data_IF_220220952321
#
_entry.id   IF_220220952321
#
_cell.length_a   1.000
_cell.length_b   1.000
_cell.length_c   1.000
_cell.angle_alpha   90.00
_cell.angle_beta   90.00
_cell.angle_gamma   90.00
#
_symmetry.space_group_name_H-M   'P 1'
#
loop_
_entity.id
_entity.type
_entity.pdbx_description
1 polymer ?
#
# COMPACT_ATOMS: atom_id res chain seq x y z
N UNK A 1 9.90 19.47 -1.27
CA UNK A 1 9.27 19.99 -0.69
C UNK A 1 8.99 18.89 0.28
N UNK A 2 8.90 19.06 1.78
CA UNK A 2 9.27 18.22 3.16
C UNK A 2 7.62 17.54 3.41
N UNK A 3 7.70 16.10 3.24
CA UNK A 3 6.04 15.34 3.62
C UNK A 3 6.09 15.52 4.99
N UNK A 4 4.79 15.10 5.76
CA UNK A 4 4.32 15.64 6.99
C UNK A 4 4.96 14.33 7.48
N UNK A 5 5.42 12.42 7.00
CA UNK A 5 6.24 11.74 7.56
C UNK A 5 7.72 12.33 7.66
N UNK A 6 8.26 13.14 6.85
CA UNK A 6 9.79 13.17 7.39
C UNK A 6 9.57 14.77 8.71
N UNK A 7 7.98 15.18 8.46
CA UNK A 7 8.55 16.07 9.63
C UNK A 7 8.41 15.69 11.13
N UNK A 8 7.25 14.38 10.99
CA UNK A 8 7.33 13.55 11.87
C UNK A 8 8.86 12.95 12.50
N UNK A 9 9.56 12.71 11.84
CA UNK A 9 10.84 11.95 11.50
C UNK A 9 11.82 13.20 12.66
N UNK A 10 11.51 14.37 11.79
CA UNK A 10 13.03 15.55 12.00
C UNK A 10 12.56 15.87 13.66
N UNK A 11 10.95 16.08 13.96
CA UNK A 11 10.43 16.77 15.38
C UNK A 11 10.92 15.41 16.35
N UNK A 12 10.78 13.92 15.86
CA UNK A 12 11.24 13.17 17.01
C UNK A 12 12.68 13.04 17.17
N UNK A 13 13.56 13.65 16.59
CA UNK A 13 14.91 13.62 16.59
C UNK A 13 15.91 15.06 17.27
N UNK A 14 14.92 15.74 16.93
CA UNK A 14 15.03 16.96 17.76
C UNK A 14 14.58 17.58 19.27
N UNK A 15 15.20 18.32 19.88
CA UNK A 15 14.37 19.01 20.77
C UNK A 15 14.50 20.70 20.71
N UNK A 16 13.03 21.19 21.13
CA UNK A 16 13.02 22.83 20.71
C UNK A 16 12.62 23.34 21.88
N UNK A 17 12.65 24.45 22.07
CA UNK A 17 12.45 25.64 23.25
C UNK A 17 11.01 25.51 23.00
N UNK A 18 10.08 25.63 24.06
CA UNK A 18 8.81 25.85 24.20
C UNK A 18 8.10 26.85 23.11
N UNK A 19 8.85 28.25 22.71
CA UNK A 19 8.41 29.50 21.86
C UNK A 19 8.99 28.84 20.48
N UNK A 20 9.85 27.98 20.22
CA UNK A 20 10.09 27.40 18.53
C UNK A 20 9.20 26.47 18.57
N UNK A 21 8.88 25.63 19.54
CA UNK A 21 7.82 24.27 19.46
C UNK A 21 6.34 24.84 19.28
N UNK A 22 5.80 26.05 19.82
CA UNK A 22 4.76 26.78 19.51
C UNK A 22 4.79 27.05 17.76
N UNK A 23 5.90 27.67 17.46
CA UNK A 23 5.86 27.96 16.04
C UNK A 23 6.05 27.23 14.93
N UNK A 24 6.65 25.85 15.36
CA UNK A 24 6.60 24.46 14.51
C UNK A 24 5.39 23.75 14.53
N UNK A 25 4.30 23.80 15.45
CA UNK A 25 2.97 23.30 15.72
C UNK A 25 2.59 23.95 14.22
N UNK A 26 2.31 25.51 15.03
CA UNK A 26 1.76 26.46 14.10
C UNK A 26 1.72 26.32 12.28
N UNK A 27 3.35 26.25 12.19
CA UNK A 27 3.49 25.60 10.71
C UNK A 27 2.46 24.49 10.25
N UNK A 28 2.76 23.39 11.23
CA UNK A 28 2.31 21.95 10.49
C UNK A 28 0.91 22.13 10.55
N UNK A 29 0.00 22.97 11.45
CA UNK A 29 -1.08 23.07 11.81
C UNK A 29 -1.43 23.84 10.11
N UNK A 30 -0.89 25.21 9.73
CA UNK A 30 -1.39 25.65 8.99
C UNK A 30 -1.19 25.20 7.17
N UNK A 31 0.05 24.18 7.23
CA UNK A 31 0.60 23.80 5.96
C UNK A 31 -0.43 22.28 5.93
N UNK A 32 -0.70 21.68 6.65
CA UNK A 32 -1.34 20.25 6.71
C UNK A 32 -2.90 20.08 7.42
N UNK A 33 -3.51 21.13 7.60
CA UNK A 33 -4.75 21.17 8.64
C UNK A 33 -4.55 20.13 9.62
N UNK A 34 -4.02 19.66 10.61
CA UNK A 34 -3.71 18.89 11.31
C UNK A 34 -2.40 18.14 11.60
N UNK A 35 -2.24 17.62 12.38
CA UNK A 35 -1.23 16.10 12.67
C UNK A 35 -1.26 16.27 14.30
N UNK A 36 -0.80 15.11 14.59
CA UNK A 36 -0.47 14.91 16.25
C UNK A 36 1.27 14.38 16.22
N UNK A 37 2.10 15.91 15.97
CA UNK A 37 3.31 15.76 16.52
C UNK A 37 3.50 16.16 17.58
N UNK A 38 4.36 14.95 18.48
CA UNK A 38 4.72 15.69 19.98
C UNK A 38 6.20 15.24 19.57
N UNK A 39 6.63 16.07 21.24
CA UNK A 39 8.28 16.47 21.25
C UNK A 39 8.53 15.50 21.17
N UNK A 40 10.24 15.20 21.08
CA UNK A 40 10.93 14.22 21.30
C UNK A 40 11.33 13.51 22.53
N UNK A 41 11.18 12.45 22.85
CA UNK A 41 11.09 12.01 24.11
C UNK A 41 12.88 11.66 24.20
N UNK A 42 13.26 11.25 23.56
CA UNK A 42 15.05 11.08 23.13
C UNK A 42 15.78 11.52 21.92
N UNK A 43 15.81 12.99 22.32
CA UNK A 43 16.57 13.71 21.25
C UNK A 43 17.89 13.84 21.19
N UNK A 44 18.56 13.80 19.58
CA UNK A 44 20.21 13.81 19.13
C UNK A 44 19.93 15.01 19.00
N UNK A 45 19.48 15.85 18.93
CA UNK A 45 19.88 17.64 18.78
C UNK A 45 19.12 18.36 19.40
N UNK A 46 19.70 19.61 19.16
CA UNK A 46 18.74 20.53 19.48
C UNK A 46 18.71 21.47 18.22
N UNK A 47 17.06 21.80 18.08
CA UNK A 47 16.53 22.60 17.04
C UNK A 47 16.00 23.75 17.34
N UNK A 48 15.96 24.85 16.51
CA UNK A 48 15.96 26.24 16.93
C UNK A 48 14.38 26.16 15.31
N UNK A 49 13.27 27.28 15.56
CA UNK A 49 12.17 27.28 14.47
C UNK A 49 13.16 27.77 13.41
N UNK A 50 14.26 28.41 13.39
CA UNK A 50 14.97 29.36 12.04
C UNK A 50 15.58 28.09 11.20
N UNK A 51 16.43 26.71 11.96
CA UNK A 51 17.03 25.83 11.33
C UNK A 51 15.95 24.55 10.54
N UNK A 52 14.51 24.61 11.60
CA UNK A 52 13.41 23.82 10.61
C UNK A 52 13.32 24.55 9.71
N UNK A 53 12.89 25.57 9.75
CA UNK A 53 12.27 26.57 8.31
C UNK A 53 13.24 26.21 7.28
N UNK A 54 14.97 26.53 7.41
CA UNK A 54 16.24 26.19 6.83
C UNK A 54 15.84 24.38 5.87
N UNK A 55 15.64 23.64 7.18
CA UNK A 55 15.80 22.36 6.79
C UNK A 55 14.67 21.76 5.81
N UNK A 56 13.29 22.75 6.14
CA UNK A 56 12.32 22.35 5.45
C UNK A 56 12.30 22.69 3.79
N UNK A 57 13.04 24.12 3.82
CA UNK A 57 13.33 24.44 2.08
C UNK A 57 14.55 23.97 1.66
N UNK A 58 15.81 23.44 2.37
CA UNK A 58 16.66 23.19 1.50
C UNK A 58 17.27 22.09 1.99
N UNK A 59 16.93 21.13 3.48
CA UNK A 59 17.59 20.29 3.92
C UNK A 59 16.97 18.88 3.29
N UNK A 60 17.88 17.58 3.59
CA UNK A 60 17.37 16.55 3.49
C UNK A 60 16.40 15.80 4.48
N UNK A 61 15.69 14.92 4.00
CA UNK A 61 14.98 14.28 4.72
C UNK A 61 14.72 13.01 4.90
N UNK A 62 14.29 12.48 5.78
CA UNK A 62 14.25 10.96 5.61
C UNK A 62 13.55 10.12 4.75
N UNK A 63 13.88 9.19 4.00
CA UNK A 63 13.59 8.51 2.47
C UNK A 63 14.19 9.11 1.30
N UNK A 64 15.14 10.46 1.76
CA UNK A 64 15.26 10.83 0.33
C UNK A 64 16.62 10.58 -0.25
N UNK A 65 16.80 10.21 -1.43
CA UNK A 65 17.79 9.10 -1.59
C UNK A 65 18.74 9.88 -1.97
N UNK A 66 20.59 9.97 -1.86
CA UNK A 66 21.52 11.05 -2.11
C UNK A 66 22.57 10.31 -2.62
N UNK A 67 23.78 10.93 -3.57
CA UNK A 67 24.87 10.94 -3.64
C UNK A 67 25.28 11.67 -2.45
N UNK A 68 26.97 10.52 -2.17
CA UNK A 68 27.79 11.08 -1.25
C UNK A 68 28.87 10.63 -2.28
N UNK A 69 29.89 11.65 -2.77
CA UNK A 69 31.00 10.93 -3.67
C UNK A 69 30.61 9.82 -4.34
N UNK A 70 31.39 8.72 -3.69
CA UNK A 70 31.08 8.28 -5.01
C UNK A 70 29.85 6.72 -4.46
N UNK A 71 29.33 7.09 -3.63
CA UNK A 71 28.34 6.39 -3.07
C UNK A 71 26.90 6.88 -3.40
N UNK A 72 25.83 6.24 -3.14
CA UNK A 72 24.35 5.87 -3.18
C UNK A 72 23.71 6.01 -1.90
N UNK A 73 23.22 6.27 -1.07
CA UNK A 73 22.28 6.11 0.10
C UNK A 73 21.19 6.70 0.40
N UNK A 74 20.17 5.84 1.33
CA UNK A 74 18.80 6.81 1.58
C UNK A 74 18.85 7.21 3.28
N UNK A 75 18.56 8.81 3.20
CA UNK A 75 19.07 9.42 4.65
C UNK A 75 17.76 8.80 5.74
N UNK A 76 18.59 8.81 6.65
CA UNK A 76 17.38 8.20 8.11
C UNK A 76 17.12 9.36 9.06
N UNK A 77 17.80 9.99 9.09
CA UNK A 77 17.78 11.50 9.86
C UNK A 77 18.57 12.46 9.29
N UNK A 78 18.12 13.56 9.25
CA UNK A 78 18.64 14.95 8.63
C UNK A 78 18.54 15.97 9.93
N UNK A 79 19.11 15.93 11.27
CA UNK A 79 19.10 17.18 12.08
C UNK A 79 20.20 18.15 12.09
N UNK A 80 19.99 19.49 12.87
CA UNK A 80 21.23 20.50 12.68
C UNK A 80 23.07 20.17 13.16
N UNK A 81 22.94 19.11 13.82
CA UNK A 81 23.51 18.15 14.45
C UNK A 81 24.41 17.67 13.20
N UNK A 82 23.84 16.13 12.72
CA UNK A 82 24.28 15.84 11.89
C UNK A 82 23.65 14.98 11.06
N UNK A 83 23.87 14.54 9.48
CA UNK A 83 22.99 13.42 9.06
C UNK A 83 23.16 12.10 8.98
N UNK A 84 22.36 11.31 9.17
CA UNK A 84 22.50 9.35 8.90
C UNK A 84 21.79 9.27 7.73
N UNK A 85 22.52 8.40 7.26
CA UNK A 85 22.20 7.25 6.21
C UNK A 85 21.58 6.05 6.86
N UNK A 86 20.71 5.25 6.54
CA UNK A 86 20.48 4.04 6.90
C UNK A 86 20.70 3.25 5.98
N UNK A 87 20.78 3.11 4.79
CA UNK A 87 21.63 2.42 3.81
C UNK A 87 22.47 2.93 2.54
N UNK A 88 23.68 2.20 2.24
CA UNK A 88 24.39 2.96 1.18
C UNK A 88 24.88 1.90 0.62
N UNK A 89 25.54 2.06 -0.55
CA UNK A 89 26.52 1.17 -1.49
C UNK A 89 27.35 1.54 -1.17
N UNK A 90 28.32 0.22 -1.22
CA UNK A 90 29.77 -0.29 -0.55
C UNK A 90 30.71 0.59 -2.05
N UNK A 91 31.67 0.06 -2.56
CA UNK A 91 32.55 0.61 -3.68
C UNK A 91 31.98 -0.95 -5.17
N UNK A 92 31.70 -1.93 -4.69
CA UNK A 92 31.40 -2.72 -5.02
C UNK A 92 30.24 -2.49 -5.61
N UNK A 93 29.04 -1.57 -4.80
CA UNK A 93 27.87 -1.55 -5.51
C UNK A 93 26.66 -2.49 -4.54
N UNK A 94 27.13 -3.26 -3.58
CA UNK A 94 26.24 -3.73 -2.68
C UNK A 94 25.81 -3.15 -2.14
N UNK A 95 24.57 -2.94 -1.53
CA UNK A 95 23.93 -2.54 -0.93
C UNK A 95 23.92 -2.87 0.56
N UNK A 96 24.66 -2.08 1.51
CA UNK A 96 24.69 -1.81 2.73
C UNK A 96 23.65 -1.33 3.68
N UNK A 97 22.85 -2.12 5.28
CA UNK A 97 22.11 -1.33 5.53
C UNK A 97 22.49 -1.32 6.86
N UNK A 98 22.76 -0.65 7.33
CA UNK A 98 23.71 0.17 8.38
C UNK A 98 23.78 1.75 8.56
N UNK A 99 23.30 2.22 9.81
CA UNK A 99 24.12 3.76 9.99
C UNK A 99 24.97 3.88 9.43
N UNK A 100 25.14 5.37 8.66
CA UNK A 100 26.47 5.48 8.62
C UNK A 100 26.12 7.04 8.74
N UNK A 101 26.94 7.83 9.60
CA UNK A 101 26.90 9.81 9.83
C UNK A 101 27.75 10.25 8.61
N UNK A 102 27.10 11.17 7.81
CA UNK A 102 27.86 11.78 6.87
C UNK A 102 28.72 12.81 7.68
N UNK A 103 30.25 12.72 7.16
CA UNK A 103 31.09 13.71 8.47
C UNK A 103 31.36 15.39 6.86
N UNK A 104 30.65 15.25 5.96
CA UNK A 104 30.92 16.43 5.33
C UNK A 104 29.46 16.59 4.48
N UNK A 105 28.20 17.43 5.26
CA UNK A 105 26.60 17.44 4.58
C UNK A 105 26.53 17.64 3.40
N UNK A 106 27.77 19.16 3.30
CA UNK A 106 27.33 19.69 2.00
C UNK A 106 28.19 19.40 0.71
N UNK A 107 28.53 17.70 0.62
CA UNK A 107 28.35 17.16 -0.61
C UNK A 107 28.03 16.38 -0.89
N UNK A 108 26.78 16.23 0.07
CA UNK A 108 25.44 15.48 -0.36
C UNK A 108 24.49 15.85 -1.43
N UNK A 109 24.01 15.01 -2.33
CA UNK A 109 23.30 15.86 -3.75
C UNK A 109 22.36 14.72 -3.56
N UNK A 110 21.07 15.38 -4.11
CA UNK A 110 19.77 14.42 -4.40
C UNK A 110 20.09 13.44 -5.65
N UNK A 111 19.90 12.33 -5.65
CA UNK A 111 20.31 11.37 -6.64
C UNK A 111 19.53 11.29 -7.85
N UNK A 112 19.74 10.99 -9.40
CA UNK A 112 18.72 11.21 -10.38
C UNK A 112 18.21 10.11 -10.80
N UNK A 113 16.84 10.11 -11.46
CA UNK A 113 16.14 9.55 -11.51
C UNK A 113 16.64 7.81 -11.82
N UNK A 114 17.51 7.67 -13.19
CA UNK A 114 18.26 6.13 -13.07
C UNK A 114 18.50 5.72 -12.06
N UNK A 115 19.50 6.41 -10.79
CA UNK A 115 20.36 5.82 -9.86
C UNK A 115 19.17 6.02 -8.80
N UNK A 116 17.93 6.25 -7.98
CA UNK A 116 17.00 6.05 -7.35
C UNK A 116 16.03 4.93 -7.88
N UNK A 117 16.22 4.31 -9.51
CA UNK A 117 15.41 3.38 -9.76
C UNK A 117 16.83 2.36 -9.39
N UNK A 118 17.55 2.23 -9.68
CA UNK A 118 18.57 1.36 -9.32
C UNK A 118 18.79 1.03 -7.59
N UNK A 119 18.94 2.07 -6.95
CA UNK A 119 19.17 1.95 -5.44
C UNK A 119 17.47 1.33 -4.83
N UNK A 120 16.30 1.62 -5.44
CA UNK A 120 15.13 1.01 -5.61
C UNK A 120 14.96 -0.35 -5.76
N UNK A 121 15.85 -0.82 -6.85
CA UNK A 121 16.26 -2.18 -6.70
C UNK A 121 16.83 -2.86 -6.08
N UNK A 122 17.91 -2.51 -5.73
CA UNK A 122 18.85 -2.84 -4.76
C UNK A 122 18.23 -3.36 -2.95
N UNK A 123 17.21 -2.21 -2.77
CA UNK A 123 16.32 -2.23 -1.61
C UNK A 123 15.48 -3.29 -1.63
N UNK A 124 14.79 -3.42 -2.92
CA UNK A 124 13.52 -4.42 -3.10
C UNK A 124 14.43 -5.96 -3.23
N UNK A 125 15.40 -6.22 -3.89
CA UNK A 125 15.69 -7.75 -4.18
C UNK A 125 16.68 -7.62 -2.65
N UNK A 126 16.53 -7.14 -1.74
CA UNK A 126 17.11 -7.32 -0.16
C UNK A 126 15.87 -7.81 0.71
N UNK A 127 14.52 -7.63 0.04
CA UNK A 127 13.24 -7.86 0.43
C UNK A 127 13.37 -6.74 1.53
N UNK A 128 13.29 -5.53 1.12
CA UNK A 128 13.55 -4.17 2.35
C UNK A 128 12.20 -3.01 1.90
N UNK A 129 12.07 -2.72 3.11
CA UNK A 129 11.15 -1.30 2.31
C UNK A 129 11.45 -0.45 3.45
N UNK A 130 11.55 1.11 3.32
CA UNK A 130 11.89 1.99 3.92
C UNK A 130 10.51 2.72 4.79
N UNK A 131 10.95 2.97 5.84
CA UNK A 131 9.56 3.33 6.52
C UNK A 131 10.13 4.95 6.63
N UNK A 132 9.71 6.15 6.18
CA UNK A 132 10.40 7.39 6.71
C UNK A 132 9.78 7.42 8.26
N UNK A 133 8.63 7.54 8.20
CA UNK A 133 7.99 7.96 9.73
C UNK A 133 9.01 7.82 10.90
N UNK A 134 9.96 6.52 11.02
CA UNK A 134 10.67 5.79 11.94
C UNK A 134 12.15 6.01 11.43
N UNK A 135 12.64 5.90 10.48
CA UNK A 135 13.94 6.14 9.30
C UNK A 135 14.88 4.95 9.23
N UNK A 136 13.95 3.73 9.27
CA UNK A 136 14.04 2.31 9.38
C UNK A 136 13.75 1.62 8.52
N UNK A 137 14.45 0.39 8.05
CA UNK A 137 13.61 -0.33 7.48
C UNK A 137 13.42 -1.76 7.79
N UNK A 138 12.28 -1.95 7.16
CA UNK A 138 11.00 -3.68 7.32
C UNK A 138 11.49 -4.12 6.26
N UNK A 139 10.71 -5.47 6.72
CA UNK A 139 10.41 -6.51 5.69
C UNK A 139 9.42 -6.20 4.94
N UNK A 140 9.81 -6.31 3.29
CA UNK A 140 8.47 -5.81 2.73
C UNK A 140 7.19 -7.27 2.84
N UNK A 141 5.89 -5.80 2.96
CA UNK A 141 5.21 -6.91 2.82
C UNK A 141 4.55 -7.49 1.61
N UNK A 142 4.38 -9.11 2.47
CA UNK A 142 4.02 -10.03 0.78
C UNK A 142 2.57 -10.28 0.90
N UNK A 143 1.33 -10.00 0.18
CA UNK A 143 0.37 -10.18 0.37
C UNK A 143 0.15 -12.05 -0.12
N UNK A 144 -1.02 -12.48 0.79
CA UNK A 144 -1.61 -13.55 0.37
C UNK A 144 -2.06 -13.68 -1.07
N UNK A 145 -2.63 -14.25 -1.56
CA UNK A 145 -3.28 -14.75 -2.77
C UNK A 145 -4.99 -14.49 -2.78
N UNK A 146 -5.53 -13.69 -3.14
CA UNK A 146 -6.74 -12.95 -3.01
C UNK A 146 -7.69 -12.14 -2.05
N UNK A 147 -6.03 -11.53 -1.42
CA UNK A 147 -6.26 -10.59 -0.21
C UNK A 147 -5.86 -9.44 -0.69
N UNK A 148 -6.57 -7.83 -0.17
CA UNK A 148 -6.07 -6.82 -0.97
C UNK A 148 -4.79 -5.75 -0.70
N UNK A 149 -4.11 -4.97 -1.62
CA UNK A 149 -2.96 -4.66 -1.56
C UNK A 149 -2.86 -3.56 -2.28
N UNK A 150 -2.18 -2.46 -1.90
CA UNK A 150 -1.78 -1.02 -2.77
C UNK A 150 -0.75 -0.82 -3.20
N UNK A 151 -0.49 -0.45 -4.06
CA UNK A 151 0.82 0.37 -4.71
C UNK A 151 0.10 1.79 -4.61
N UNK A 152 1.44 2.55 -3.97
CA UNK A 152 1.61 3.70 -4.06
C UNK A 152 2.52 4.79 -5.25
N UNK A 153 2.19 5.68 -5.70
CA UNK A 153 3.13 5.31 -6.88
C UNK A 153 3.80 6.88 -6.26
N UNK A 154 5.41 7.10 -6.91
CA UNK A 154 5.62 8.35 -6.40
C UNK A 154 5.04 10.01 -7.06
N UNK A 155 4.91 10.95 -6.50
CA UNK A 155 4.60 11.92 -6.91
C UNK A 155 2.68 11.95 -6.91
N UNK A 156 2.08 10.77 -6.37
CA UNK A 156 0.27 10.78 -6.71
C UNK A 156 -0.14 10.49 -5.22
N UNK A 157 -1.27 11.54 -4.64
CA UNK A 157 -1.48 11.33 -3.51
C UNK A 157 -2.65 9.79 -3.85
N UNK A 158 -3.17 9.68 -5.22
CA UNK A 158 -3.60 8.52 -5.34
C UNK A 158 -2.97 7.60 -5.29
N UNK A 159 -3.84 6.20 -4.73
CA UNK A 159 -3.02 4.76 -4.18
C UNK A 159 -3.98 4.20 -5.13
N UNK A 160 -3.28 2.72 -5.75
CA UNK A 160 -3.63 1.87 -6.44
C UNK A 160 -4.21 1.12 -5.67
N UNK A 161 -5.08 0.29 -5.83
CA UNK A 161 -6.12 -0.49 -4.73
C UNK A 161 -6.31 -2.17 -5.81
N UNK A 162 -5.66 -3.13 -5.33
CA UNK A 162 -6.40 -4.34 -6.23
C UNK A 162 -6.21 -5.77 -4.88
N UNK A 163 -6.94 -6.54 -5.60
CA UNK A 163 -6.98 -7.83 -5.15
C UNK A 163 -5.73 -9.04 -6.15
N UNK A 164 -4.91 -8.68 -5.05
CA UNK A 164 -3.52 -9.53 -5.36
C UNK A 164 -3.86 -11.16 -5.92
N UNK A 165 -3.08 -11.61 -6.52
CA UNK A 165 -3.09 -13.24 -7.49
C UNK A 165 -1.31 -13.23 -6.96
N UNK A 166 -0.46 -12.83 -7.46
CA UNK A 166 0.92 -13.20 -7.49
C UNK A 166 2.05 -11.88 -8.12
N UNK A 167 3.31 -12.66 -8.11
CA UNK A 167 4.14 -11.77 -8.45
C UNK A 167 5.07 -12.24 -9.31
N UNK A 168 6.29 -11.14 -10.16
CA UNK A 168 7.23 -11.47 -10.87
C UNK A 168 8.66 -10.91 -10.17
N UNK A 169 8.02 -10.55 -8.74
CA UNK A 169 9.38 -9.58 -8.34
C UNK A 169 8.44 -7.98 -8.45
N UNK A 170 8.75 -7.47 -9.75
CA UNK A 170 8.88 -5.93 -10.21
C UNK A 170 7.00 -5.77 -10.20
N UNK A 171 7.02 -6.97 -10.76
CA UNK A 171 5.38 -6.77 -11.53
C UNK A 171 4.60 -7.82 -10.42
N UNK A 172 3.54 -7.17 -10.11
CA UNK A 172 2.32 -8.12 -9.74
C UNK A 172 0.57 -8.09 -10.74
N UNK A 173 0.39 -9.25 -10.19
CA UNK A 173 -0.73 -9.82 -11.15
C UNK A 173 -2.28 -9.85 -10.21
N UNK A 174 -3.04 -8.86 -10.79
CA UNK A 174 -4.26 -8.37 -9.70
C UNK A 174 -5.60 -9.24 -10.74
N UNK A 175 -6.33 -9.73 -9.63
CA UNK A 175 -7.74 -9.87 -10.48
C UNK A 175 -8.54 -9.10 -10.48
N UNK A 176 -8.33 -7.90 -10.03
CA UNK A 176 -9.09 -6.86 -10.58
C UNK A 176 -7.94 -5.41 -9.59
N UNK A 177 -7.88 -4.63 -10.43
CA UNK A 177 -7.09 -3.71 -10.08
C UNK A 177 -7.52 -1.90 -10.53
N UNK A 178 -8.02 -1.22 -9.43
CA UNK A 178 -8.03 0.28 -9.54
C UNK A 178 -7.36 1.26 -8.89
N UNK A 179 -6.84 2.08 -10.31
CA UNK A 179 -6.05 3.08 -9.99
C UNK A 179 -7.08 4.83 -10.69
N UNK A 180 -6.93 5.72 -9.81
CA UNK A 180 -7.91 6.61 -9.95
C UNK A 180 -9.56 6.07 -10.45
N UNK A 181 -9.60 6.55 -11.41
CA UNK A 181 -10.98 5.96 -11.75
C UNK A 181 -10.91 4.46 -12.98
N UNK A 182 -9.78 4.34 -13.37
CA UNK A 182 -9.47 3.07 -13.89
C UNK A 182 -9.35 1.99 -13.62
N UNK A 183 -10.42 0.69 -13.77
CA UNK A 183 -10.56 -0.41 -13.38
C UNK A 183 -10.17 -1.07 -14.47
N UNK A 184 -9.17 -2.02 -14.03
CA UNK A 184 -8.30 -2.92 -14.78
C UNK A 184 -9.26 -4.21 -14.32
N UNK A 185 -9.35 -5.34 -14.92
CA UNK A 185 -9.58 -7.34 -14.56
C UNK A 185 -8.30 -7.81 -14.72
N UNK A 186 -8.23 -8.72 -14.83
CA UNK A 186 -6.85 -9.57 -14.74
C UNK A 186 -5.99 -9.18 -15.14
N UNK A 187 -5.46 -8.29 -14.45
CA UNK A 187 -3.95 -7.42 -14.70
C UNK A 187 -2.58 -7.80 -14.54
N UNK A 188 -1.78 -6.86 -15.22
CA UNK A 188 0.10 -7.27 -14.62
C UNK A 188 0.44 -5.60 -14.60
N UNK A 189 0.45 -5.20 -13.04
CA UNK A 189 1.09 -3.76 -12.69
C UNK A 189 2.31 -3.77 -12.44
N UNK A 190 2.82 -3.09 -13.61
CA UNK A 190 4.55 -2.44 -12.90
C UNK A 190 4.70 -2.15 -11.88
N UNK A 191 4.93 -2.39 -10.50
CA UNK A 191 5.50 -1.54 -9.36
C UNK A 191 7.19 -0.76 -9.27
N UNK A 192 7.75 -0.98 -10.23
CA UNK A 192 8.80 -0.39 -10.36
C UNK A 192 9.39 -0.63 -9.49
N UNK A 193 9.57 -1.63 -8.14
CA UNK A 193 10.39 -1.38 -7.52
C UNK A 193 9.30 -0.92 -6.00
N UNK A 194 8.48 -0.61 -6.18
CA UNK A 194 7.47 -0.20 -5.24
C UNK A 194 6.98 -1.17 -4.14
N UNK A 195 7.25 -1.17 -2.83
CA UNK A 195 6.60 -2.64 -2.04
C UNK A 195 5.27 -2.05 -1.96
N UNK A 196 4.43 -3.40 -1.73
CA UNK A 196 2.99 -3.27 -1.76
C UNK A 196 2.81 -2.87 -0.19
N UNK A 197 1.61 -2.40 -0.23
CA UNK A 197 1.19 -1.98 1.05
C UNK A 197 -0.55 -2.99 1.59
N UNK A 198 -0.74 -3.05 2.52
CA UNK A 198 -2.00 -3.38 3.20
C UNK A 198 -2.89 -2.47 2.90
N UNK A 199 -3.87 -3.13 2.47
CA UNK A 199 -5.18 -2.20 1.92
C UNK A 199 -6.15 -1.62 3.28
N UNK A 200 -6.28 -0.39 2.94
CA UNK A 200 -7.48 -0.07 4.01
C UNK A 200 -8.56 -0.64 3.70
N UNK A 201 -9.64 -0.11 5.06
CA UNK A 201 -11.17 -1.03 4.58
C UNK A 201 -11.41 0.02 3.64
N UNK A 202 -11.35 1.45 3.42
CA UNK A 202 -11.59 2.62 2.76
C UNK A 202 -11.08 2.07 1.25
N UNK A 203 -9.78 1.75 0.36
CA UNK A 203 -9.36 1.25 -0.62
C UNK A 203 -10.07 0.37 -0.88
N UNK A 204 -10.52 -1.30 -0.08
CA UNK A 204 -11.48 -1.85 -0.38
C UNK A 204 -12.54 -1.85 -0.79
N UNK A 205 -13.32 -0.59 -0.23
CA UNK A 205 -15.05 -0.12 -0.02
C UNK A 205 -14.78 0.57 -1.93
N UNK A 206 -13.77 1.34 -2.25
CA UNK A 206 -13.30 2.40 -3.16
C UNK A 206 -13.05 0.61 -4.62
N UNK A 207 -12.90 -0.14 -4.62
CA UNK A 207 -12.27 -1.13 -5.19
C UNK A 207 -13.69 -1.64 -5.50
N UNK A 208 -14.24 -1.92 -4.31
CA UNK A 208 -16.05 -2.89 -4.97
C UNK A 208 -16.83 -2.35 -5.38
N UNK A 209 -17.07 -0.79 -4.52
CA UNK A 209 -17.49 0.02 -5.76
C UNK A 209 -17.50 0.44 -7.12
N UNK A 210 -16.63 0.79 -7.24
CA UNK A 210 -15.92 0.43 -8.63
C UNK A 210 -15.85 -0.47 -9.74
N UNK A 211 -15.82 -2.18 -9.30
CA UNK A 211 -16.43 -3.42 -9.58
C UNK A 211 -17.96 -3.43 -10.01
N UNK A 212 -18.58 -2.81 -8.98
CA UNK A 212 -20.29 -2.70 -8.93
C UNK A 212 -20.58 -2.21 -9.56
N UNK A 213 -20.28 -0.66 -9.76
CA UNK A 213 -20.18 0.22 -11.15
C UNK A 213 -20.13 -0.45 -12.18
N UNK A 214 -19.34 -1.68 -12.40
CA UNK A 214 -19.38 -2.13 -13.88
C UNK A 214 -20.15 -3.51 -13.94
N UNK A 215 -21.02 -3.93 -13.02
CA UNK A 215 -21.93 -4.61 -12.92
C UNK A 215 -20.81 -5.92 -12.45
N UNK A 216 -20.09 -5.97 -11.79
CA UNK A 216 -18.93 -7.00 -11.31
C UNK A 216 -19.47 -7.20 -9.76
N UNK A 217 -19.30 -8.44 -9.06
CA UNK A 217 -19.48 -8.57 -7.78
C UNK A 217 -18.12 -9.84 -7.50
N UNK A 218 -16.90 -9.71 -6.62
CA UNK A 218 -16.68 -10.85 -6.24
C UNK A 218 -17.47 -12.02 -5.57
N UNK A 219 -16.62 -13.32 -5.95
CA UNK A 219 -17.43 -14.34 -5.60
C UNK A 219 -16.45 -14.87 -5.11
N UNK A 220 -16.26 -15.04 -3.47
CA UNK A 220 -15.47 -15.81 -2.58
C UNK A 220 -15.30 -17.01 -2.87
N UNK A 221 -16.35 -18.37 -2.88
CA UNK A 221 -15.76 -19.44 -3.30
C UNK A 221 -15.26 -19.47 -4.54
N UNK A 222 -15.40 -19.35 -5.56
CA UNK A 222 -14.83 -18.96 -6.78
C UNK A 222 -13.53 -18.45 -7.20
N UNK A 223 -13.29 -17.62 -6.34
CA UNK A 223 -12.11 -16.34 -6.64
C UNK A 223 -12.03 -15.80 -7.38
N UNK A 224 -13.64 -15.06 -8.20
CA UNK A 224 -13.63 -14.43 -9.09
C UNK A 224 -14.31 -13.37 -9.16
N UNK A 225 -14.28 -12.76 -9.74
CA UNK A 225 -15.42 -11.87 -9.84
C UNK A 225 -16.43 -12.04 -11.42
N UNK A 226 -17.55 -12.15 -10.99
CA UNK A 226 -18.77 -12.64 -11.48
C UNK A 226 -20.10 -11.61 -11.87
N UNK A 227 -20.45 -10.93 -13.12
CA UNK A 227 -21.54 -10.27 -13.42
C UNK A 227 -22.62 -10.42 -12.05
N UNK A 228 -23.11 -9.61 -11.68
CA UNK A 228 -23.77 -9.27 -10.11
C UNK A 228 -25.40 -9.25 -12.01
N UNK A 229 -26.42 -10.67 -10.90
CA UNK A 229 -27.38 -10.42 -11.35
C UNK A 229 -28.24 -9.41 -11.35
N UNK A 230 -28.94 -8.56 -12.38
CA UNK A 230 -29.79 -7.63 -12.11
C UNK A 230 -31.15 -8.25 -11.97
N UNK A 231 -31.67 -8.06 -10.74
CA UNK A 231 -32.67 -8.37 -10.15
C UNK A 231 -34.17 -8.33 -11.00
N UNK A 232 -34.57 -8.95 -10.88
CA UNK A 232 -35.98 -9.53 -11.95
C UNK A 232 -35.79 -9.41 -13.46
N UNK A 233 -34.28 -9.69 -13.65
CA UNK A 233 -34.12 -9.58 -15.13
C UNK A 233 -34.01 -11.15 -15.50
N UNK A 234 -34.95 -12.03 -15.38
CA UNK A 234 -35.13 -13.61 -15.86
C UNK A 234 -34.07 -13.87 -16.31
N UNK A 235 -33.04 -13.88 -14.99
CA UNK A 235 -31.43 -14.95 -15.03
C UNK A 235 -31.94 -15.96 -14.64
N UNK A 236 -30.93 -16.77 -15.74
CA UNK A 236 -31.07 -18.42 -15.39
C UNK A 236 -30.03 -18.66 -14.17
N UNK A 237 -30.45 -19.33 -12.60
CA UNK A 237 -29.91 -19.41 -11.83
C UNK A 237 -29.72 -20.77 -11.13
N UNK A 238 -28.93 -21.22 -10.58
CA UNK A 238 -28.83 -22.87 -9.94
C UNK A 238 -28.93 -22.34 -8.35
N UNK A 239 -29.33 -23.50 -7.91
CA UNK A 239 -29.35 -23.21 -6.23
C UNK A 239 -29.53 -24.53 -5.69
N UNK A 240 -28.19 -25.22 -4.62
CA UNK A 240 -28.75 -26.02 -3.88
C UNK A 240 -30.40 -25.91 -3.05
N UNK A 241 -31.33 -27.09 -3.31
CA UNK A 241 -31.81 -27.07 -2.21
C UNK A 241 -31.94 -28.01 -0.87
N UNK A 242 -32.79 -28.65 -0.20
CA UNK A 242 -32.99 -28.65 1.36
C UNK A 242 -32.57 -30.37 1.43
N UNK A 243 -32.38 -30.99 -0.18
CA UNK A 243 -31.46 -32.43 -0.29
C UNK A 243 -30.50 -32.37 -0.80
N UNK A 244 -29.45 -31.30 -0.74
CA UNK A 244 -28.19 -30.37 -1.80
C UNK A 244 -27.99 -31.14 -3.26
N UNK A 245 -29.45 -30.87 -3.67
CA UNK A 245 -29.54 -31.23 -5.25
C UNK A 245 -29.37 -29.97 -6.09
N UNK A 246 -28.42 -29.76 -6.96
CA UNK A 246 -28.21 -28.46 -7.66
C UNK A 246 -29.86 -28.27 -8.40
N UNK A 247 -30.00 -27.70 -8.13
CA UNK A 247 -31.93 -26.74 -9.35
C UNK A 247 -31.65 -25.63 -9.74
N UNK A 248 -32.59 -25.61 -10.83
CA UNK A 248 -32.66 -24.53 -12.24
C UNK A 248 -33.59 -23.83 -11.09
N UNK A 249 -33.62 -22.58 -11.29
CA UNK A 249 -34.76 -21.34 -11.00
C UNK A 249 -34.44 -19.89 -12.29
N UNK A 250 -35.43 -19.16 -12.45
CA UNK A 250 -35.76 -18.00 -13.04
C UNK A 250 -35.90 -16.95 -12.59
N UNK A 251 -34.97 -15.89 -12.03
CA UNK A 251 -35.27 -14.78 -11.04
C UNK A 251 -36.48 -13.99 -11.70
N UNK A 252 -37.47 -13.69 -11.25
CA UNK A 252 -38.93 -12.85 -11.58
C UNK A 252 -38.87 -12.11 -10.56
N UNK A 253 -38.07 -11.81 -9.91
CA UNK A 253 -37.68 -10.71 -9.08
C UNK A 253 -38.78 -10.81 -7.43
N UNK A 254 -39.02 -12.21 -7.43
CA UNK A 254 -39.61 -12.48 -6.27
C UNK A 254 -38.81 -12.66 -4.85
N UNK A 255 -39.26 -12.43 -3.38
CA UNK A 255 -38.02 -12.22 -2.21
C UNK A 255 -37.39 -13.58 -2.24
N UNK A 256 -38.12 -14.99 -2.85
CA UNK A 256 -37.27 -16.18 -2.68
C UNK A 256 -35.25 -16.14 -2.75
N UNK A 257 -35.69 -14.74 -4.49
CA UNK A 257 -34.24 -15.00 -4.99
C UNK A 257 -33.54 -13.92 -4.38
N UNK A 258 -33.91 -13.19 -3.78
CA UNK A 258 -33.22 -12.47 -2.91
C UNK A 258 -32.45 -13.37 -1.95
N UNK A 259 -33.18 -13.43 -1.01
CA UNK A 259 -32.85 -14.78 0.24
C UNK A 259 -32.15 -15.41 -0.35
N UNK A 260 -31.52 -15.97 -1.02
CA UNK A 260 -31.40 -16.93 -1.38
C UNK A 260 -29.65 -16.40 -1.61
N UNK A 261 -29.96 -15.14 -2.99
CA UNK A 261 -28.54 -14.57 -2.89
C UNK A 261 -27.63 -14.05 -1.58
N UNK A 262 -28.67 -13.38 -0.69
CA UNK A 262 -27.90 -13.08 0.33
C UNK A 262 -27.45 -14.19 1.59
N UNK A 263 -27.77 -15.38 1.24
CA UNK A 263 -27.62 -16.85 1.69
C UNK A 263 -26.05 -17.31 0.64
N UNK A 264 -25.86 -16.33 -0.29
CA UNK A 264 -25.29 -17.41 -1.19
C UNK A 264 -25.19 -18.60 -1.77
N UNK A 265 -26.59 -18.40 -2.21
CA UNK A 265 -27.00 -19.66 -2.62
C UNK A 265 -27.95 -19.75 -3.92
N UNK A 266 -27.14 -18.23 -4.38
CA UNK A 266 -27.38 -17.63 -6.25
C UNK A 266 -26.18 -17.95 -6.92
N UNK A 267 -26.62 -19.40 -7.62
CA UNK A 267 -25.34 -19.38 -8.37
C UNK A 267 -25.31 -20.00 -9.97
N UNK A 268 -24.73 -18.85 -10.47
CA UNK A 268 -24.76 -17.98 -12.30
C UNK A 268 -24.59 -19.61 -12.88
N UNK A 269 -23.11 -19.85 -12.23
CA UNK A 269 -22.37 -21.04 -12.92
C UNK A 269 -22.88 -22.59 -12.95
N UNK A 270 -23.00 -23.34 -13.34
CA UNK A 270 -23.75 -24.73 -12.98
C UNK A 270 -22.33 -25.53 -12.40
N UNK A 271 -21.10 -25.21 -13.04
CA UNK A 271 -20.38 -26.00 -12.47
C UNK A 271 -19.28 -25.22 -11.43
N UNK A 272 -19.83 -24.52 -10.83
CA UNK A 272 -19.79 -23.64 -9.96
C UNK A 272 -20.26 -24.36 -8.79
N UNK A 273 -21.88 -24.68 -8.68
CA UNK A 273 -22.95 -25.24 -8.25
C UNK A 273 -22.30 -26.68 -7.76
N UNK A 274 -21.84 -27.72 -9.25
CA UNK A 274 -21.08 -28.55 -8.71
C UNK A 274 -20.07 -28.41 -7.67
N UNK A 275 -18.98 -28.00 -7.57
CA UNK A 275 -17.89 -27.45 -6.77
C UNK A 275 -18.71 -27.37 -5.57
N UNK A 276 -19.91 -26.58 -5.36
CA UNK A 276 -20.54 -25.82 -4.07
C UNK A 276 -21.25 -27.46 -3.38
N UNK A 277 -21.85 -27.91 -4.34
CA UNK A 277 -22.48 -29.19 -3.96
C UNK A 277 -21.52 -30.58 -3.63
N UNK A 278 -20.42 -30.61 -3.95
CA UNK A 278 -19.34 -31.49 -3.50
C UNK A 278 -19.45 -31.43 -2.41
N UNK A 279 -18.32 -29.80 -1.88
CA UNK A 279 -18.34 -29.35 -0.71
C UNK A 279 -19.08 -29.26 0.26
N UNK A 280 -20.55 -29.15 0.16
CA UNK A 280 -21.46 -29.30 1.06
C UNK A 280 -21.50 -30.62 1.77
N UNK A 281 -21.50 -31.54 0.96
CA UNK A 281 -21.59 -32.91 1.00
C UNK A 281 -20.37 -33.73 1.62
N UNK A 282 -19.18 -33.03 1.56
CA UNK A 282 -17.53 -33.43 2.10
C UNK A 282 -17.49 -32.93 3.75
N UNK A 283 -18.31 -31.49 3.98
CA UNK A 283 -18.50 -31.26 5.15
C UNK A 283 -19.28 -31.95 6.06
N UNK A 284 -20.38 -32.46 5.22
CA UNK A 284 -21.66 -33.55 6.04
C UNK A 284 -21.28 -35.29 6.30
N UNK A 285 -20.06 -35.36 5.65
CA UNK A 285 -19.14 -36.64 6.27
C UNK A 285 -20.14 -37.67 5.12
N UNK A 286 -20.54 -37.51 3.77
CA UNK A 286 -21.46 -37.95 2.95
C UNK A 286 -20.48 -37.63 2.07
N UNK A 287 -19.43 -38.24 2.02
CA UNK A 287 -18.39 -38.57 0.99
C UNK A 287 -18.31 -40.46 0.52
#
# INVERSE_FOLDING_TARGET
>A
MKTLNQIYRYTADCHFSDEDWQRVLEYCRKRFKGGKIHKALYPKADSTYRQFRKWIETGFGAGDMVSYGNTMGIVSSSTPASIVLAAYCDYEGNLIVNDMEVLEPQRLQTLEESRITELRKLVFEKRLDFQVRTGKFNKIYTPQKYFYATIEYPNSDEVGVGMYLESDNSKHHFLAYLYGNKLQMDCWIDSNYTPLRQATEADIKRLHAATSKNGLSFNERAHQFIKTPQKGKNNVYWYLNDRFELVMDRDNGAKKHQERWDAGNYILDFTEGLLFMKEVKKMRGKA
#
